data_IF_647360422810
#
_entry.id   IF_647360422810
#
_cell.length_a   1.000
_cell.length_b   1.000
_cell.length_c   1.000
_cell.angle_alpha   90.00
_cell.angle_beta   90.00
_cell.angle_gamma   90.00
#
_symmetry.space_group_name_H-M   'P 1'
#
loop_
_entity.id
_entity.type
_entity.pdbx_description
1 polymer ?
#
# COMPACT_ATOMS: atom_id res chain seq x y z
N UNK A 1 21.90 18.89 -3.11
CA UNK A 1 20.70 17.89 -3.11
C UNK A 1 19.81 18.47 -4.38
N UNK A 2 19.75 18.50 -5.62
CA UNK A 2 18.69 18.94 -6.39
C UNK A 2 17.11 18.13 -5.83
N UNK A 3 16.63 18.98 -5.55
CA UNK A 3 14.55 18.51 -5.56
C UNK A 3 14.47 17.36 -6.36
N UNK A 4 14.62 16.35 -6.95
CA UNK A 4 14.25 15.85 -7.84
C UNK A 4 12.26 15.35 -7.95
N UNK A 5 11.39 16.53 -8.79
CA UNK A 5 10.52 16.02 -8.84
C UNK A 5 9.29 14.58 -8.72
N UNK A 6 8.75 14.34 -8.15
CA UNK A 6 8.05 12.83 -7.89
C UNK A 6 7.29 12.91 -9.28
N UNK A 7 7.34 11.31 -9.31
CA UNK A 7 6.89 11.15 -10.75
C UNK A 7 4.91 10.67 -10.60
N UNK A 8 4.04 11.17 -11.42
CA UNK A 8 2.75 11.28 -10.88
C UNK A 8 2.70 9.76 -10.52
N UNK A 9 2.67 8.78 -11.04
CA UNK A 9 2.87 7.60 -10.28
C UNK A 9 3.21 7.60 -8.90
N UNK A 10 4.56 7.83 -8.96
CA UNK A 10 4.62 8.32 -7.05
C UNK A 10 4.12 9.04 -6.26
N UNK A 11 3.53 10.03 -6.56
CA UNK A 11 2.38 11.20 -5.91
C UNK A 11 1.20 9.78 -5.96
N UNK A 12 0.73 9.65 -6.62
CA UNK A 12 -0.74 8.75 -6.26
C UNK A 12 -0.35 7.33 -5.63
N UNK A 13 0.87 6.82 -5.12
CA UNK A 13 1.13 6.00 -4.58
C UNK A 13 1.37 6.73 -3.01
N UNK A 14 2.15 7.82 -2.66
CA UNK A 14 1.99 7.96 -1.88
C UNK A 14 0.61 8.65 -1.01
N UNK A 15 0.04 9.30 -1.88
CA UNK A 15 -1.57 9.70 -1.38
C UNK A 15 -2.78 8.21 -1.08
N UNK A 16 -2.53 7.13 -1.33
CA UNK A 16 -2.69 5.76 -1.38
C UNK A 16 -2.12 5.48 0.07
N UNK A 17 -1.02 5.40 0.42
CA UNK A 17 -0.41 5.09 1.53
C UNK A 17 -0.85 5.71 2.55
N UNK A 18 -0.50 7.21 2.42
CA UNK A 18 -1.49 8.01 3.40
C UNK A 18 -2.67 7.61 3.50
N UNK A 19 -3.62 7.51 2.63
CA UNK A 19 -4.95 6.96 2.81
C UNK A 19 -5.33 5.78 3.76
N UNK A 20 -4.70 4.95 3.59
CA UNK A 20 -4.72 3.25 4.01
C UNK A 20 -4.18 3.67 5.32
N UNK A 21 -3.21 4.53 5.97
CA UNK A 21 -2.54 4.96 7.09
C UNK A 21 -3.91 5.26 8.11
N UNK A 22 -4.35 6.31 7.61
CA UNK A 22 -5.46 7.18 8.25
C UNK A 22 -6.89 6.37 8.19
N UNK A 23 -7.13 5.61 7.45
CA UNK A 23 -8.23 4.52 7.52
C UNK A 23 -8.04 3.68 8.42
N UNK A 24 -6.88 3.46 8.65
CA UNK A 24 -6.48 2.30 9.63
C UNK A 24 -6.49 2.63 11.19
N UNK A 25 -5.88 4.05 11.38
CA UNK A 25 -6.08 4.34 12.60
C UNK A 25 -7.22 4.78 12.83
N UNK A 26 -8.76 5.12 11.50
CA UNK A 26 -10.04 5.54 12.32
C UNK A 26 -10.57 4.58 12.27
N UNK A 27 -10.66 3.17 12.29
CA UNK A 27 -10.64 1.76 12.23
C UNK A 27 -10.51 1.36 13.48
N UNK A 28 -9.20 1.44 13.70
CA UNK A 28 -8.76 1.60 15.42
C UNK A 28 -9.72 2.04 16.25
N UNK A 29 -9.64 3.04 15.95
CA UNK A 29 -10.67 3.70 16.71
C UNK A 29 -11.91 4.05 17.19
N UNK A 30 -12.69 3.26 16.04
CA UNK A 30 -14.07 2.79 16.07
C UNK A 30 -14.23 1.78 16.80
N UNK A 31 -13.28 0.77 16.49
CA UNK A 31 -13.66 -0.58 17.13
C UNK A 31 -13.18 -0.30 18.58
N UNK A 32 -12.61 0.78 19.37
CA UNK A 32 -12.09 0.91 20.93
C UNK A 32 -13.37 1.68 21.13
N UNK A 33 -14.34 2.73 20.36
CA UNK A 33 -15.61 3.16 20.28
C UNK A 33 -16.93 1.93 20.31
N UNK A 34 -16.72 0.67 20.10
CA UNK A 34 -17.33 0.04 19.95
C UNK A 34 -17.60 -0.65 21.08
N UNK A 35 -16.25 -0.84 22.32
CA UNK A 35 -16.41 -1.80 23.23
C UNK A 35 -17.09 -0.72 24.39
N UNK A 36 -17.02 0.34 24.18
CA UNK A 36 -18.01 1.35 25.21
C UNK A 36 -19.22 1.73 25.30
N UNK A 37 -20.19 1.46 26.44
CA UNK A 37 -21.49 1.71 26.67
C UNK A 37 -21.98 2.31 25.90
N UNK A 38 -21.61 3.70 25.65
CA UNK A 38 -22.37 4.77 25.01
C UNK A 38 -21.47 4.98 24.22
N UNK A 39 -20.47 3.77 23.11
CA UNK A 39 -19.98 4.73 22.04
C UNK A 39 -20.29 5.90 20.77
N UNK A 40 -19.10 6.15 20.42
CA UNK A 40 -19.93 7.46 19.11
C UNK A 40 -19.87 6.16 18.17
N UNK A 41 -20.92 6.39 17.10
CA UNK A 41 -21.56 5.85 15.72
C UNK A 41 -20.29 6.30 15.09
N UNK A 42 -20.35 5.39 13.64
CA UNK A 42 -19.03 5.21 12.89
C UNK A 42 -19.03 6.89 12.07
N UNK A 43 -19.95 7.46 11.61
CA UNK A 43 -20.04 8.54 11.07
C UNK A 43 -19.99 9.88 12.11
N UNK A 44 -20.04 9.41 12.87
CA UNK A 44 -19.23 11.25 13.93
C UNK A 44 -18.00 10.84 13.74
N UNK A 45 -17.55 9.30 14.26
CA UNK A 45 -16.03 9.22 14.44
C UNK A 45 -15.08 9.54 13.09
N UNK A 46 -15.84 9.27 11.44
CA UNK A 46 -15.30 9.85 10.22
C UNK A 46 -15.48 11.14 10.40
N UNK A 47 -16.06 12.02 10.72
CA UNK A 47 -16.09 13.22 10.89
C UNK A 47 -15.10 14.14 11.69
N UNK A 48 -15.08 13.52 12.81
CA UNK A 48 -14.34 13.91 13.85
C UNK A 48 -12.42 13.94 13.49
N UNK A 49 -12.20 12.87 12.40
CA UNK A 49 -10.71 12.67 11.99
C UNK A 49 -11.29 13.11 10.99
N UNK A 50 -12.22 13.63 10.13
CA UNK A 50 -11.52 14.51 8.28
C UNK A 50 -11.39 15.58 9.39
N UNK A 51 -12.13 16.23 10.50
CA UNK A 51 -11.52 17.44 10.91
C UNK A 51 -10.19 17.44 11.19
N UNK A 52 -9.95 16.43 12.36
CA UNK A 52 -8.87 16.63 12.83
C UNK A 52 -7.25 16.43 12.10
N UNK A 53 -7.76 15.76 10.71
CA UNK A 53 -6.47 15.40 9.31
C UNK A 53 -6.54 17.22 8.33
N UNK A 54 -8.13 17.85 8.53
CA UNK A 54 -7.66 18.75 7.83
C UNK A 54 -6.79 19.93 8.59
N UNK A 55 -6.94 19.98 10.14
CA UNK A 55 -6.23 21.19 10.70
C UNK A 55 -4.74 20.51 10.89
N UNK A 56 -4.64 19.55 11.00
CA UNK A 56 -3.14 19.33 10.58
C UNK A 56 -2.57 18.97 9.64
N UNK A 57 -3.03 18.71 8.09
CA UNK A 57 -2.53 18.72 7.21
C UNK A 57 -3.21 19.61 5.89
N UNK A 58 -3.79 20.41 6.24
CA UNK A 58 -4.52 21.51 5.49
C UNK A 58 -5.49 20.54 4.51
N UNK A 59 -5.13 19.41 4.24
CA UNK A 59 -5.83 18.45 2.88
C UNK A 59 -7.00 17.77 3.27
N UNK A 60 -8.01 17.95 2.09
CA UNK A 60 -8.98 17.11 2.48
C UNK A 60 -9.46 15.81 2.10
N UNK A 61 -9.99 15.19 3.01
CA UNK A 61 -9.96 13.40 2.23
C UNK A 61 -11.67 12.98 2.82
N UNK A 62 -11.93 12.36 1.87
CA UNK A 62 -13.39 11.58 2.07
C UNK A 62 -13.13 10.01 2.28
N UNK A 63 -13.48 10.08 4.12
CA UNK A 63 -13.73 9.05 4.66
C UNK A 63 -15.21 8.54 4.74
N UNK A 64 -15.34 7.21 3.88
CA UNK A 64 -16.62 6.73 4.36
C UNK A 64 -17.04 5.80 4.76
N UNK A 65 -18.03 6.16 5.70
CA UNK A 65 -18.62 5.59 6.98
C UNK A 65 -18.88 3.86 6.94
N UNK A 66 -19.25 3.17 6.05
CA UNK A 66 -19.31 1.79 5.57
C UNK A 66 -17.89 1.12 5.43
N UNK A 67 -17.28 2.19 4.80
CA UNK A 67 -15.74 1.46 4.96
C UNK A 67 -14.97 1.23 6.28
N UNK A 68 -15.21 2.41 7.24
CA UNK A 68 -15.07 2.03 8.64
C UNK A 68 -15.32 0.57 9.13
N UNK A 69 -17.06 0.63 9.37
CA UNK A 69 -18.19 -0.54 9.93
C UNK A 69 -17.04 -1.79 9.05
N UNK A 70 -16.84 -1.54 7.88
CA UNK A 70 -16.55 -3.14 7.56
C UNK A 70 -15.10 -3.47 7.78
N UNK A 71 -14.19 -2.46 7.96
CA UNK A 71 -13.05 -2.74 8.10
C UNK A 71 -13.04 -3.13 9.72
N UNK A 72 -14.01 -2.67 10.59
CA UNK A 72 -13.91 -2.82 12.19
C UNK A 72 -14.67 -4.54 12.12
N UNK A 73 -15.16 -4.84 11.67
CA UNK A 73 -15.74 -6.25 11.43
C UNK A 73 -14.69 -7.27 10.43
N UNK A 74 -13.59 -6.46 10.46
CA UNK A 74 -12.05 -7.66 10.00
C UNK A 74 -12.58 -7.56 8.66
N UNK A 75 -13.36 -6.99 7.80
CA UNK A 75 -13.17 -6.82 6.56
C UNK A 75 -11.40 -5.84 5.85
N UNK A 76 -11.11 -6.35 4.52
CA UNK A 76 -9.61 -6.26 3.83
C UNK A 76 -9.82 -5.13 3.45
N UNK A 77 -8.74 -4.39 3.19
CA UNK A 77 -8.66 -3.28 2.02
C UNK A 77 -8.04 -4.00 0.49
N UNK A 78 -8.12 -3.19 0.07
CA UNK A 78 -8.25 -3.58 -1.89
C UNK A 78 -6.31 -3.74 -1.64
N UNK A 79 -5.99 -3.04 -0.60
CA UNK A 79 -4.45 -2.60 -0.74
C UNK A 79 -3.81 -4.35 -0.38
N UNK A 80 -4.74 -4.30 1.28
CA UNK A 80 -4.49 -5.61 2.11
C UNK A 80 -4.12 -6.93 1.00
N UNK A 81 -5.54 -6.88 0.21
CA UNK A 81 -6.08 -7.59 -0.85
C UNK A 81 -5.79 -8.11 -2.06
N UNK A 82 -4.45 -7.17 -2.48
CA UNK A 82 -3.71 -7.25 -3.76
C UNK A 82 -2.47 -7.70 -3.08
N UNK A 83 -1.68 -7.14 -1.94
CA UNK A 83 -0.30 -7.75 -0.91
C UNK A 83 -0.56 -9.07 -1.05
N UNK A 84 -1.24 -9.73 -0.55
CA UNK A 84 -2.00 -11.15 -0.30
C UNK A 84 -1.39 -11.91 -1.43
N UNK A 85 -1.88 -11.32 -2.58
CA UNK A 85 -2.15 -12.02 -4.32
C UNK A 85 -0.76 -11.97 -4.99
N UNK A 86 0.45 -11.11 -3.80
CA UNK A 86 1.42 -10.76 -4.85
C UNK A 86 2.06 -11.72 -4.80
N UNK A 87 3.44 -12.17 -5.77
CA UNK A 87 4.13 -13.35 -5.88
C UNK A 87 5.41 -12.80 -4.90
N UNK A 88 6.02 -11.80 -4.87
CA UNK A 88 6.81 -11.13 -4.23
C UNK A 88 6.67 -10.71 -3.05
N UNK A 89 7.38 -11.05 -1.88
CA UNK A 89 7.51 -10.38 -0.61
C UNK A 89 7.61 -8.81 -0.51
N UNK A 90 7.35 -7.63 0.49
CA UNK A 90 7.95 -6.14 0.26
C UNK A 90 8.99 -6.72 0.21
N UNK A 91 10.20 -7.36 1.09
CA UNK A 91 11.26 -7.52 0.74
C UNK A 91 11.97 -7.72 -0.72
N UNK A 92 11.37 -8.82 -1.01
CA UNK A 92 12.09 -9.73 -2.31
C UNK A 92 11.55 -8.28 -3.59
N UNK A 93 10.39 -7.68 -3.48
CA UNK A 93 10.06 -6.48 -3.95
C UNK A 93 11.31 -5.31 -4.16
N UNK A 94 11.42 -5.01 -2.94
CA UNK A 94 12.66 -4.23 -2.41
C UNK A 94 13.85 -4.61 -2.96
N UNK A 95 14.08 -5.13 -3.26
CA UNK A 95 15.53 -5.83 -3.84
C UNK A 95 15.82 -5.49 -5.15
N UNK A 96 14.58 -5.92 -6.15
CA UNK A 96 14.31 -5.90 -7.96
C UNK A 96 14.23 -4.51 -7.66
N UNK A 97 13.68 -3.75 -6.72
CA UNK A 97 13.90 -1.92 -7.44
C UNK A 97 14.63 -1.39 -6.66
N UNK A 98 15.53 -1.98 -6.10
CA UNK A 98 17.04 -1.36 -5.50
C UNK A 98 17.81 -1.56 -7.32
N UNK A 99 17.87 -3.08 -7.08
CA UNK A 99 18.86 -3.66 -8.17
C UNK A 99 18.09 -2.86 -9.76
N UNK A 100 16.70 -2.88 -9.81
CA UNK A 100 16.72 -1.70 -11.71
C UNK A 100 17.61 -0.56 -11.29
N UNK A 101 17.04 0.23 -10.37
CA UNK A 101 17.19 1.64 -9.71
C UNK A 101 18.65 1.82 -10.16
N UNK A 102 19.59 1.03 -9.44
CA UNK A 102 21.27 0.99 -9.63
C UNK A 102 22.00 0.71 -10.66
N UNK A 103 20.89 -0.18 -11.89
CA UNK A 103 21.36 -0.56 -13.09
C UNK A 103 21.13 0.41 -14.22
N UNK A 104 19.59 1.26 -13.61
CA UNK A 104 19.71 2.39 -14.30
C UNK A 104 20.50 3.91 -14.00
N UNK A 105 20.62 4.05 -13.04
CA UNK A 105 21.61 4.64 -12.79
C UNK A 105 22.96 4.90 -13.96
N UNK A 106 23.54 3.43 -13.69
CA UNK A 106 24.97 3.05 -14.20
C UNK A 106 24.49 3.01 -15.72
N UNK A 107 23.63 3.81 -16.03
CA UNK A 107 23.05 3.87 -17.82
C UNK A 107 22.70 2.13 -18.45
N UNK A 108 22.45 1.07 -17.79
CA UNK A 108 21.81 0.21 -18.52
C UNK A 108 19.98 -0.34 -18.39
N UNK A 109 19.41 0.36 -18.99
CA UNK A 109 17.99 0.29 -17.98
C UNK A 109 17.39 -1.27 -18.45
N UNK A 110 17.14 -1.87 -17.22
CA UNK A 110 16.71 -3.14 -17.68
C UNK A 110 15.36 -3.01 -18.72
N UNK A 111 15.29 -4.51 -19.64
CA UNK A 111 13.92 -4.35 -20.46
C UNK A 111 13.40 -5.31 -19.52
N UNK A 112 11.88 -4.91 -19.52
CA UNK A 112 10.93 -5.84 -18.77
C UNK A 112 11.19 -7.88 -18.82
N UNK A 113 11.56 -8.14 -20.06
CA UNK A 113 12.21 -9.32 -20.10
C UNK A 113 13.69 -9.74 -19.02
N UNK A 114 14.30 -9.17 -19.04
CA UNK A 114 15.27 -9.30 -18.03
C UNK A 114 14.61 -8.91 -16.38
N UNK A 115 14.06 -8.11 -16.10
CA UNK A 115 13.38 -7.49 -14.90
C UNK A 115 12.87 -9.03 -14.33
N UNK A 116 11.73 -10.03 -15.66
CA UNK A 116 11.04 -10.59 -14.89
C UNK A 116 11.70 -12.11 -14.43
N UNK A 117 12.99 -12.32 -15.38
CA UNK A 117 14.08 -13.26 -14.92
C UNK A 117 14.45 -12.91 -13.57
N UNK A 118 15.14 -12.16 -13.05
CA UNK A 118 15.84 -12.00 -12.07
C UNK A 118 14.70 -12.03 -10.97
N UNK A 119 13.31 -11.37 -11.08
CA UNK A 119 12.23 -11.70 -10.51
C UNK A 119 11.95 -13.19 -10.27
N UNK A 120 12.11 -13.97 -11.13
CA UNK A 120 11.51 -15.19 -11.32
C UNK A 120 13.29 -16.02 -10.69
N UNK A 121 14.06 -15.75 -10.92
CA UNK A 121 15.61 -16.10 -9.94
C UNK A 121 15.55 -16.02 -8.43
N UNK A 122 14.84 -14.98 -7.96
CA UNK A 122 14.52 -14.68 -6.49
C UNK A 122 13.38 -15.86 -6.17
N UNK A 123 12.50 -15.56 -7.29
CA UNK A 123 11.15 -16.68 -6.46
C UNK A 123 11.41 -17.69 -6.44
N UNK A 124 12.19 -18.47 -7.38
CA UNK A 124 12.84 -19.86 -7.61
C UNK A 124 13.70 -20.34 -6.31
N UNK A 125 14.75 -19.33 -5.81
CA UNK A 125 15.29 -19.61 -4.40
C UNK A 125 14.45 -19.66 -3.41
N UNK A 126 13.46 -18.78 -3.20
CA UNK A 126 12.34 -18.98 -2.17
C UNK A 126 11.17 -20.51 -2.19
N UNK A 127 10.89 -20.70 -3.62
CA UNK A 127 9.57 -21.70 -3.74
C UNK A 127 9.89 -22.95 -4.16
N UNK A 128 11.51 -22.90 -4.96
CA UNK A 128 12.35 -23.97 -5.33
C UNK A 128 11.68 -24.26 -6.73
N UNK A 129 11.98 -25.34 -7.35
CA UNK A 129 12.19 -25.42 -8.70
C UNK A 129 10.54 -25.60 -9.20
N UNK A 130 10.20 -25.87 -8.49
CA UNK A 130 8.76 -26.44 -8.55
C UNK A 130 8.10 -25.10 -9.54
N UNK A 131 8.46 -24.02 -8.84
CA UNK A 131 7.64 -22.70 -9.37
C UNK A 131 7.86 -22.18 -11.05
N UNK A 132 6.71 -22.41 -11.66
CA UNK A 132 6.32 -22.58 -13.53
C UNK A 132 7.29 -21.13 -13.75
N UNK A 133 7.49 -19.92 -12.67
CA UNK A 133 7.77 -18.56 -13.54
C UNK A 133 6.52 -17.56 -13.06
N UNK A 134 6.95 -16.42 -13.41
CA UNK A 134 5.90 -15.05 -13.56
C UNK A 134 5.40 -15.43 -14.92
N UNK A 135 4.12 -15.04 -15.01
CA UNK A 135 3.16 -14.68 -16.34
C UNK A 135 4.52 -13.76 -17.46
N UNK A 136 3.70 -13.49 -18.45
CA UNK A 136 4.15 -12.76 -19.33
C UNK A 136 3.69 -11.08 -19.33
N UNK A 137 2.86 -10.96 -18.45
CA UNK A 137 2.13 -9.87 -18.18
C UNK A 137 2.15 -9.39 -16.65
N UNK A 138 3.15 -10.02 -15.86
CA UNK A 138 3.87 -9.71 -14.94
C UNK A 138 4.91 -8.73 -14.72
#
# INVERSE_FOLDING_TARGET
MPFKALTITKKAQLARESYEDIKARVIKAYSAELLKAKGKGARTVAKDFVHLYKLETGLDIKLDHVTIIRGAKGGRSRAQANAAKSHLTDGEAKIVIDYIAEVGNRGFPLSHRRLREHANAILRARLGDSFEGLGKRW
#
